data_IF_834042126044
#
_entry.id   IF_834042126044
#
_cell.length_a   1.000
_cell.length_b   1.000
_cell.length_c   1.000
_cell.angle_alpha   90.00
_cell.angle_beta   90.00
_cell.angle_gamma   90.00
#
_symmetry.space_group_name_H-M   'P 1'
#
loop_
_entity.id
_entity.type
_entity.pdbx_description
1 polymer ?
#
# COMPACT_ATOMS: atom_id res chain seq x y z
N UNK A 1 -7.87 10.36 -0.26
CA UNK A 1 -7.58 9.14 0.25
C UNK A 1 -9.23 9.28 1.78
N UNK A 2 -9.78 8.14 2.07
CA UNK A 2 -10.36 8.44 2.92
C UNK A 2 -9.83 8.85 4.39
N UNK A 3 -10.25 9.55 5.48
CA UNK A 3 -9.72 9.93 6.67
C UNK A 3 -9.77 8.69 7.04
N UNK A 4 -8.96 8.77 8.42
CA UNK A 4 -8.71 7.85 9.19
C UNK A 4 -9.61 7.96 10.25
N UNK A 5 -10.63 6.59 10.07
CA UNK A 5 -12.08 6.21 11.58
C UNK A 5 -10.85 6.37 12.67
N UNK A 6 -11.46 6.46 13.65
CA UNK A 6 -10.58 6.76 15.24
C UNK A 6 -10.15 5.47 15.65
N UNK A 7 -10.86 4.31 15.28
CA UNK A 7 -9.93 2.98 15.78
C UNK A 7 -8.82 2.95 14.67
N UNK A 8 -8.52 3.19 13.36
CA UNK A 8 -7.53 3.15 12.68
C UNK A 8 -6.52 4.38 13.48
N UNK A 9 -6.88 5.59 13.94
CA UNK A 9 -6.22 6.76 14.46
C UNK A 9 -5.48 5.99 15.92
N UNK A 10 -6.37 5.54 16.65
CA UNK A 10 -5.95 5.11 17.73
C UNK A 10 -4.72 4.02 17.67
N UNK A 11 -4.88 2.96 16.84
CA UNK A 11 -3.65 1.84 15.99
C UNK A 11 -2.47 3.09 15.49
N UNK A 12 -2.63 4.11 15.07
CA UNK A 12 -1.23 5.10 14.85
C UNK A 12 -0.51 5.68 16.18
N UNK A 13 -1.60 6.14 17.16
CA UNK A 13 -1.24 6.18 18.38
C UNK A 13 -0.47 4.97 18.99
N UNK A 14 -0.86 4.09 19.28
CA UNK A 14 -0.55 3.30 19.91
C UNK A 14 0.99 2.78 19.04
N UNK A 15 1.22 2.65 17.55
CA UNK A 15 2.71 2.60 16.77
C UNK A 15 3.43 3.70 17.55
N UNK A 16 2.82 4.71 17.27
CA UNK A 16 3.84 6.22 17.69
C UNK A 16 4.24 5.92 18.98
N UNK A 17 3.42 5.49 20.16
CA UNK A 17 3.37 5.20 21.67
C UNK A 17 5.00 4.11 21.04
N UNK A 18 4.58 2.75 20.87
CA UNK A 18 5.62 1.50 21.25
C UNK A 18 6.67 1.82 20.40
N UNK A 19 7.24 2.54 19.15
CA UNK A 19 8.64 2.91 18.90
C UNK A 19 8.40 3.91 20.07
N UNK A 20 8.29 4.75 20.47
CA UNK A 20 9.34 5.86 21.27
C UNK A 20 9.47 5.56 22.74
N UNK A 21 8.46 4.03 23.25
CA UNK A 21 8.75 3.84 24.11
C UNK A 21 9.23 2.20 24.25
N UNK A 22 9.20 1.16 23.34
CA UNK A 22 9.48 0.43 23.33
C UNK A 22 10.78 0.02 22.69
N UNK A 23 11.21 1.19 21.86
CA UNK A 23 12.20 1.14 20.86
C UNK A 23 12.69 0.00 19.91
N UNK A 24 11.95 -0.74 19.89
CA UNK A 24 12.27 -2.38 19.45
C UNK A 24 11.17 -2.68 17.87
N UNK A 25 10.88 -3.94 17.83
CA UNK A 25 10.22 -4.42 16.30
C UNK A 25 8.28 -4.43 17.38
N UNK A 26 7.94 -3.32 16.37
CA UNK A 26 6.61 -3.56 16.36
C UNK A 26 6.44 -3.89 15.55
N UNK A 27 4.97 -4.94 16.12
CA UNK A 27 4.10 -5.49 14.73
C UNK A 27 2.66 -5.08 14.54
N UNK A 28 2.04 -4.53 13.49
CA UNK A 28 0.66 -3.91 13.43
C UNK A 28 0.17 -5.43 12.52
N UNK A 29 -1.13 -5.72 13.30
CA UNK A 29 -1.33 -7.50 12.49
C UNK A 29 -3.38 -6.39 11.93
N UNK A 30 -3.56 -7.63 11.27
CA UNK A 30 -4.69 -7.60 10.83
C UNK A 30 -5.17 -8.06 9.57
N UNK A 31 -6.39 -8.69 8.93
CA UNK A 31 -7.01 -9.05 7.99
C UNK A 31 -6.59 -8.27 6.97
N UNK A 32 -6.83 -9.05 5.78
CA UNK A 32 -6.44 -8.23 4.34
C UNK A 32 -7.71 -7.31 3.94
N UNK A 33 -7.37 -6.50 3.52
CA UNK A 33 -8.16 -5.47 3.23
C UNK A 33 -8.83 -4.57 4.55
N UNK A 34 -8.69 -4.92 5.90
CA UNK A 34 -9.10 -4.17 7.14
C UNK A 34 -8.34 -2.49 6.75
N UNK A 35 -7.38 -2.11 6.09
CA UNK A 35 -7.32 -0.67 6.31
C UNK A 35 -5.18 -0.77 6.75
N UNK A 36 -4.80 -1.68 7.16
CA UNK A 36 -3.58 -1.94 7.79
C UNK A 36 -2.23 -0.59 7.04
N UNK A 37 -2.71 -0.42 5.58
CA UNK A 37 -1.60 0.31 4.32
C UNK A 37 -2.07 1.88 4.89
N UNK A 38 -3.60 1.95 4.92
CA UNK A 38 -4.03 3.67 5.33
C UNK A 38 -3.41 3.71 6.59
N UNK A 39 -3.40 3.03 7.69
CA UNK A 39 -2.98 3.14 9.08
C UNK A 39 -1.03 3.61 8.76
N UNK A 40 -0.46 2.63 7.88
CA UNK A 40 0.67 3.01 7.83
C UNK A 40 1.07 4.32 6.45
N UNK A 41 0.20 4.78 6.09
CA UNK A 41 0.04 5.77 4.61
C UNK A 41 0.24 6.97 5.88
N UNK A 42 -0.57 7.05 6.67
CA UNK A 42 -1.32 7.77 7.96
C UNK A 42 0.04 8.18 8.49
N UNK A 43 0.64 7.33 9.01
CA UNK A 43 1.78 7.09 9.97
C UNK A 43 3.00 7.81 9.11
N UNK A 44 3.09 7.72 7.76
CA UNK A 44 4.32 8.17 7.08
C UNK A 44 4.08 9.82 6.56
N UNK A 45 2.76 9.95 5.95
CA UNK A 45 2.22 11.34 6.11
C UNK A 45 2.58 12.26 7.49
N UNK A 46 2.68 12.14 8.83
CA UNK A 46 2.73 12.20 10.06
C UNK A 46 4.18 12.50 10.31
N UNK A 47 5.16 11.86 9.47
CA UNK A 47 6.58 11.94 9.67
C UNK A 47 7.18 13.30 9.51
N UNK A 48 8.73 13.88 9.40
CA UNK A 48 9.04 14.56 9.35
C UNK A 48 10.31 13.55 8.75
N UNK A 49 10.45 12.36 9.09
CA UNK A 49 11.59 11.68 8.24
C UNK A 49 10.74 10.90 7.17
N UNK A 50 11.22 10.55 6.55
CA UNK A 50 10.96 9.18 5.46
C UNK A 50 11.63 7.81 5.50
N UNK A 51 10.46 6.92 6.36
CA UNK A 51 10.91 5.88 6.65
C UNK A 51 11.49 5.00 5.57
N UNK A 52 12.15 3.58 5.44
CA UNK A 52 12.60 3.09 4.86
C UNK A 52 11.50 1.69 4.36
N UNK A 53 10.96 2.11 3.30
CA UNK A 53 9.72 1.20 3.12
C UNK A 53 10.19 -0.19 2.36
N UNK A 54 9.80 -1.13 2.86
CA UNK A 54 10.13 -2.29 2.18
C UNK A 54 8.69 -3.20 1.83
N UNK A 55 8.47 -4.11 1.18
CA UNK A 55 7.28 -4.62 0.31
C UNK A 55 7.93 -6.29 0.73
N UNK A 56 7.68 -7.23 1.73
CA UNK A 56 8.05 -8.68 2.49
C UNK A 56 7.91 -9.55 1.23
N UNK A 57 6.48 -9.13 0.36
CA UNK A 57 6.88 -10.08 -0.95
C UNK A 57 7.59 -10.01 -1.99
N UNK A 58 8.94 -9.23 -1.96
CA UNK A 58 10.10 -9.05 -3.32
C UNK A 58 11.28 -8.85 -2.53
N UNK A 59 11.24 -9.69 -0.96
CA UNK A 59 12.51 -9.60 -0.55
C UNK A 59 12.33 -11.44 -0.96
N UNK A 60 13.78 -11.91 -1.11
CA UNK A 60 14.16 -13.20 -1.52
C UNK A 60 14.84 -13.95 -0.21
N UNK A 61 15.60 -12.55 0.14
CA UNK A 61 16.68 -13.74 1.53
C UNK A 61 17.48 -12.30 2.01
N UNK A 62 18.33 -12.66 2.66
CA UNK A 62 18.77 -11.88 4.06
C UNK A 62 19.75 -10.59 2.75
N UNK A 63 20.42 -10.96 1.91
CA UNK A 63 21.17 -9.81 0.95
C UNK A 63 20.41 -9.76 0.30
N UNK A 64 19.51 -9.96 -0.53
CA UNK A 64 18.50 -9.17 -1.13
C UNK A 64 17.66 -8.20 0.06
N UNK A 65 17.15 -7.98 0.76
CA UNK A 65 16.92 -6.57 2.14
C UNK A 65 17.76 -6.00 2.31
N UNK A 66 18.98 -6.28 2.79
CA UNK A 66 19.88 -5.27 2.41
C UNK A 66 20.22 -4.36 1.39
N UNK A 67 20.60 -4.85 0.05
CA UNK A 67 20.57 -4.33 -1.23
C UNK A 67 19.56 -3.41 -1.48
N UNK A 68 18.22 -4.08 -1.09
CA UNK A 68 17.28 -2.87 -1.32
C UNK A 68 16.86 -1.94 -0.35
N UNK A 69 17.18 -2.00 0.62
CA UNK A 69 17.22 -0.77 1.64
C UNK A 69 18.58 0.41 1.43
N UNK A 70 19.89 -0.60 0.94
CA UNK A 70 21.03 0.39 0.32
C UNK A 70 20.42 1.15 -0.67
N UNK A 71 19.55 0.70 -1.76
CA UNK A 71 19.25 1.45 -3.01
C UNK A 71 17.92 2.39 -2.66
N UNK A 72 17.05 2.20 -2.14
CA UNK A 72 16.25 3.11 -1.23
C UNK A 72 16.96 4.67 -0.63
N UNK A 73 17.95 4.18 -0.32
CA UNK A 73 18.58 5.62 0.15
C UNK A 73 19.97 5.93 -0.70
N UNK A 74 20.23 5.22 -1.59
CA UNK A 74 21.04 5.72 -2.74
C UNK A 74 22.51 5.26 -2.33
N UNK A 75 22.64 4.52 -1.75
CA UNK A 75 23.82 3.89 -1.46
C UNK A 75 24.45 2.80 -2.17
N UNK A 76 25.60 2.89 -2.97
CA UNK A 76 26.15 1.68 -3.56
C UNK A 76 26.18 0.28 -2.36
N UNK A 77 26.19 -0.93 -2.90
CA UNK A 77 26.37 -1.98 -2.34
C UNK A 77 27.92 -2.69 -2.55
N UNK A 78 28.18 -1.80 -1.74
CA UNK A 78 29.89 -2.44 -1.45
C UNK A 78 30.25 -3.26 -0.53
N UNK A 79 31.10 -3.92 -0.34
CA UNK A 79 31.54 -4.26 0.69
C UNK A 79 30.37 -5.14 1.46
N UNK A 80 30.94 -6.06 2.42
CA UNK A 80 29.83 -7.21 3.55
C UNK A 80 28.65 -6.55 3.94
N UNK A 81 27.75 -7.46 3.90
CA UNK A 81 26.26 -6.81 4.52
C UNK A 81 26.39 -6.33 5.74
N UNK A 82 26.96 -6.62 6.67
CA UNK A 82 27.85 -6.00 7.87
C UNK A 82 27.70 -4.65 7.64
N UNK A 83 29.08 -4.36 6.46
CA UNK A 83 29.48 -2.83 6.51
C UNK A 83 28.58 -2.45 5.03
N UNK A 84 27.82 -2.89 4.96
CA UNK A 84 26.35 -1.89 4.23
C UNK A 84 25.81 -1.47 4.90
N UNK A 85 24.84 -2.40 6.33
CA UNK A 85 24.10 -1.93 7.26
C UNK A 85 24.38 -0.67 8.17
N UNK A 86 26.06 -1.03 8.58
CA UNK A 86 26.97 0.29 9.04
C UNK A 86 26.49 1.84 8.76
N UNK A 87 26.94 1.64 7.19
CA UNK A 87 26.94 2.42 6.23
C UNK A 87 25.42 3.36 6.11
N UNK A 88 24.17 1.69 6.16
CA UNK A 88 22.94 2.61 6.20
C UNK A 88 22.58 3.50 7.34
N UNK A 89 22.92 2.60 8.51
CA UNK A 89 22.68 3.42 9.85
C UNK A 89 23.57 5.03 9.88
N UNK A 90 24.54 5.05 9.17
CA UNK A 90 25.20 6.58 9.15
C UNK A 90 24.19 7.18 8.34
N UNK A 91 24.03 7.24 7.49
CA UNK A 91 22.97 7.73 6.45
C UNK A 91 21.43 7.84 6.78
N UNK A 92 21.26 7.70 7.85
CA UNK A 92 19.18 7.30 7.93
C UNK A 92 19.21 7.81 9.25
N UNK A 93 18.47 9.04 9.91
CA UNK A 93 18.39 10.27 10.55
C UNK A 93 17.37 9.12 11.75
N UNK A 94 17.56 9.28 12.93
CA UNK A 94 16.62 8.82 13.80
C UNK A 94 15.15 9.48 14.04
N UNK A 95 14.45 8.04 13.93
CA UNK A 95 12.89 8.76 13.84
C UNK A 95 12.27 8.42 15.19
N UNK A 96 13.36 8.23 16.21
CA UNK A 96 12.63 7.84 17.74
C UNK A 96 11.82 8.73 18.41
N UNK A 97 12.26 9.61 18.41
CA UNK A 97 11.46 11.01 18.71
C UNK A 97 10.28 11.96 19.00
N UNK A 98 9.94 10.91 17.50
CA UNK A 98 8.14 11.40 17.19
C UNK A 98 7.70 10.04 16.74
N UNK A 99 7.97 9.08 17.67
CA UNK A 99 7.63 7.84 17.07
C UNK A 99 7.63 6.97 16.45
N UNK A 100 8.24 7.71 15.30
CA UNK A 100 8.11 6.69 13.39
C UNK A 100 8.94 6.14 13.73
N UNK A 101 8.53 4.59 13.03
CA UNK A 101 9.51 3.58 12.80
C UNK A 101 10.63 3.85 11.94
N UNK A 102 12.25 3.55 11.49
CA UNK A 102 12.94 4.18 10.55
C UNK A 102 12.56 2.91 10.00
N UNK A 103 12.13 1.99 10.07
CA UNK A 103 11.88 0.71 9.06
C UNK A 103 10.28 0.43 8.99
N UNK A 104 9.66 0.49 8.08
CA UNK A 104 8.28 -0.58 8.06
C UNK A 104 8.85 -1.58 7.14
N UNK A 105 8.22 -2.40 7.04
CA UNK A 105 8.02 -3.26 6.15
C UNK A 105 6.50 -4.08 6.07
N UNK A 106 6.08 -3.77 4.94
CA UNK A 106 4.58 -3.84 4.68
C UNK A 106 4.64 -5.63 4.01
N UNK A 107 3.28 -7.03 4.41
CA UNK A 107 3.82 -7.70 3.83
C UNK A 107 4.29 -8.84 4.54
N UNK A 108 4.51 -8.07 5.59
CA UNK A 108 5.77 -8.96 6.51
C UNK A 108 5.33 -11.01 6.43
N UNK A 109 4.45 -10.99 6.50
CA UNK A 109 4.08 -12.84 6.66
C UNK A 109 4.54 -13.34 5.80
N UNK A 110 5.08 -12.45 4.06
CA UNK A 110 5.32 -13.03 3.45
C UNK A 110 7.20 -13.23 3.00
N UNK A 111 8.08 -12.86 4.52
CA UNK A 111 8.96 -12.64 4.37
C UNK A 111 9.54 -14.16 5.09
N UNK A 112 10.81 -14.78 4.43
CA UNK A 112 11.55 -16.11 4.69
C UNK A 112 11.56 -15.61 6.14
N UNK A 113 12.14 -16.97 6.66
CA UNK A 113 12.46 -16.77 8.55
C UNK A 113 13.64 -16.07 9.13
N UNK A 114 14.93 -16.08 7.88
CA UNK A 114 16.31 -15.75 8.28
C UNK A 114 15.81 -14.09 7.85
N UNK A 115 15.33 -13.82 6.75
CA UNK A 115 14.99 -12.10 6.66
C UNK A 115 14.11 -11.24 8.23
N UNK A 116 13.62 -12.44 8.44
CA UNK A 116 12.70 -11.65 10.00
C UNK A 116 13.79 -11.97 11.13
N UNK A 117 14.73 -12.64 11.01
CA UNK A 117 15.85 -13.22 11.95
C UNK A 117 16.98 -11.42 11.58
N UNK A 118 17.28 -11.09 10.69
CA UNK A 118 17.96 -10.02 10.36
C UNK A 118 17.11 -8.77 10.16
N UNK A 119 15.63 -8.39 10.35
CA UNK A 119 14.94 -7.38 11.13
C UNK A 119 15.25 -7.45 12.80
N UNK A 120 14.45 -8.39 13.19
CA UNK A 120 15.20 -8.81 14.90
C UNK A 120 16.30 -8.51 15.16
N UNK A 121 17.49 -8.71 14.93
CA UNK A 121 18.88 -8.61 14.84
C UNK A 121 19.24 -6.80 15.02
N UNK A 122 18.78 -6.02 13.82
CA UNK A 122 18.72 -4.56 13.31
C UNK A 122 17.63 -4.48 14.71
N UNK A 123 16.62 -5.15 15.18
CA UNK A 123 15.79 -4.06 16.49
C UNK A 123 16.85 -4.45 17.33
N UNK A 124 17.63 -5.27 18.06
CA UNK A 124 18.34 -5.73 19.37
C UNK A 124 19.34 -4.39 19.11
N UNK A 125 20.07 -4.49 17.90
CA UNK A 125 21.66 -3.61 17.72
C UNK A 125 22.55 -4.65 17.53
N UNK A 126 22.27 -5.55 16.56
CA UNK A 126 23.69 -6.83 16.44
C UNK A 126 24.82 -5.90 16.01
N UNK A 127 23.85 -4.75 14.67
CA UNK A 127 24.98 -4.11 13.68
C UNK A 127 25.43 -2.71 13.74
N UNK A 128 25.16 -2.49 15.32
CA UNK A 128 25.55 -1.05 15.51
C UNK A 128 24.44 -0.46 16.60
N UNK A 129 23.77 0.42 15.84
CA UNK A 129 22.75 1.21 16.95
C UNK A 129 20.99 0.14 16.52
N UNK A 130 20.48 -0.05 17.84
CA UNK A 130 19.07 -0.30 17.28
C UNK A 130 18.17 0.56 16.49
N UNK A 131 17.81 -0.53 15.65
CA UNK A 131 16.47 0.17 15.05
C UNK A 131 15.25 0.03 15.24
N UNK A 132 14.19 1.26 14.91
CA UNK A 132 13.00 0.79 15.34
C UNK A 132 12.54 0.87 13.93
N UNK A 133 11.56 -0.52 14.01
CA UNK A 133 10.99 -1.46 12.99
C UNK A 133 9.71 -1.70 12.91
N UNK A 134 8.75 -1.43 12.76
CA UNK A 134 7.37 -1.90 12.27
C UNK A 134 7.37 -2.62 10.91
N UNK A 135 6.99 -3.88 11.68
CA UNK A 135 6.46 -5.25 10.91
C UNK A 135 4.69 -5.32 10.18
N UNK A 136 4.18 -5.36 9.07
CA UNK A 136 2.94 -5.04 8.98
C UNK A 136 2.29 -6.80 7.87
N UNK A 137 0.88 -6.92 8.86
CA UNK A 137 0.78 -8.45 8.46
C UNK A 137 -0.18 -8.74 8.99
N UNK A 138 -0.61 -10.14 8.74
CA UNK A 138 -1.70 -10.91 9.04
C UNK A 138 -1.32 -11.93 10.71
N UNK A 139 -2.00 -12.56 11.40
CA UNK A 139 -1.25 -13.05 12.49
C UNK A 139 -0.83 -14.07 13.00
N UNK A 140 -0.70 -14.94 11.40
CA UNK A 140 0.49 -15.89 11.37
C UNK A 140 1.91 -15.25 11.74
N UNK A 141 2.18 -13.74 11.06
CA UNK A 141 3.38 -13.00 11.46
C UNK A 141 3.76 -13.38 12.93
N UNK A 142 2.80 -13.00 13.71
CA UNK A 142 3.45 -12.81 15.11
C UNK A 142 3.78 -14.28 15.69
N UNK A 143 3.17 -14.93 15.30
CA UNK A 143 3.41 -16.96 15.26
C UNK A 143 4.93 -17.39 15.55
N UNK A 144 5.16 -16.99 13.71
CA UNK A 144 6.19 -17.29 13.01
C UNK A 144 7.13 -16.12 13.73
N UNK A 145 7.44 -15.17 14.23
CA UNK A 145 7.87 -14.32 14.66
C UNK A 145 8.60 -14.74 16.13
N UNK A 146 7.52 -15.38 17.10
CA UNK A 146 7.81 -16.13 18.44
C UNK A 146 8.28 -17.13 18.48
N UNK A 147 8.22 -18.03 17.31
CA UNK A 147 9.10 -19.43 16.80
C UNK A 147 10.54 -19.28 16.54
N UNK A 148 10.82 -18.12 15.96
CA UNK A 148 12.31 -17.97 15.90
C UNK A 148 13.33 -18.07 16.77
N UNK A 149 13.99 -18.80 16.36
CA UNK A 149 15.61 -19.00 17.52
C UNK A 149 16.72 -18.47 16.61
N UNK A 150 17.33 -17.71 18.12
CA UNK A 150 16.97 -17.93 19.71
C UNK A 150 15.87 -17.54 20.29
N UNK A 151 15.27 -17.86 21.11
CA UNK A 151 13.93 -17.65 21.23
C UNK A 151 13.92 -15.58 21.47
N UNK A 152 12.63 -14.95 21.17
CA UNK A 152 13.10 -13.82 21.14
C UNK A 152 12.41 -13.45 22.58
N UNK A 153 12.65 -11.86 22.12
CA UNK A 153 11.97 -10.58 23.51
C UNK A 153 10.89 -10.63 22.63
N UNK A 154 9.78 -10.49 23.03
CA UNK A 154 7.94 -10.72 22.65
C UNK A 154 8.16 -9.23 21.64
N UNK A 155 7.49 -9.49 20.43
CA UNK A 155 7.63 -8.15 19.94
C UNK A 155 5.90 -7.12 20.32
N UNK A 156 5.98 -5.90 20.38
CA UNK A 156 4.75 -4.97 20.53
C UNK A 156 3.99 -5.10 19.65
N UNK A 157 3.36 -6.11 19.78
CA UNK A 157 2.03 -6.45 18.81
C UNK A 157 0.68 -5.64 18.96
N UNK A 158 0.27 -4.96 17.74
CA UNK A 158 -0.78 -3.79 17.76
C UNK A 158 -1.98 -4.43 16.88
N UNK A 159 -3.26 -5.02 17.04
CA UNK A 159 -4.41 -5.46 16.62
C UNK A 159 -5.20 -4.46 15.75
N UNK A 160 -5.08 -4.06 14.50
CA UNK A 160 -6.00 -3.08 13.70
C UNK A 160 -7.60 -4.25 14.89
N UNK A 161 -8.68 -3.43 15.07
CA UNK A 161 -9.65 -3.64 15.57
C UNK A 161 -10.58 -3.68 14.45
N UNK A 162 -11.74 -4.39 14.45
CA UNK A 162 -12.85 -4.42 13.49
C UNK A 162 -13.33 -2.90 13.41
N UNK A 163 -14.11 -2.60 12.38
CA UNK A 163 -14.86 -1.54 12.82
C UNK A 163 -16.04 -1.94 13.32
N UNK A 164 -16.37 -0.70 14.14
CA UNK A 164 -17.22 -0.58 14.81
C UNK A 164 -18.63 0.38 14.60
N UNK A 165 -19.90 0.13 14.98
CA UNK A 165 -21.01 1.37 14.45
C UNK A 165 -20.31 3.13 14.62
N UNK A 166 -19.61 3.49 15.35
CA UNK A 166 -19.01 4.96 15.26
C UNK A 166 -17.72 5.13 14.11
N UNK A 167 -17.38 4.13 14.28
CA UNK A 167 -15.68 3.88 13.00
C UNK A 167 -16.84 4.33 11.90
N UNK A 168 -18.22 3.44 11.67
CA UNK A 168 -18.94 3.30 9.98
C UNK A 168 -19.36 4.66 9.85
N UNK A 169 -20.24 5.56 10.82
CA UNK A 169 -20.46 6.42 11.25
C UNK A 169 -19.45 7.55 11.05
N UNK A 170 -18.42 7.64 11.74
CA UNK A 170 -17.61 8.65 11.29
C UNK A 170 -17.06 8.83 9.71
N UNK A 171 -16.99 7.69 8.96
CA UNK A 171 -16.81 7.24 7.88
C UNK A 171 -17.61 7.77 6.66
N UNK A 172 -19.17 7.72 6.98
CA UNK A 172 -20.00 7.59 6.51
C UNK A 172 -20.61 9.22 6.37
N UNK A 173 -20.38 10.28 7.77
CA UNK A 173 -20.44 11.42 7.77
C UNK A 173 -19.55 12.02 6.78
N UNK A 174 -18.38 11.67 6.50
CA UNK A 174 -17.27 12.32 5.39
C UNK A 174 -18.00 11.99 4.02
N UNK A 175 -18.05 10.83 3.70
CA UNK A 175 -18.69 10.36 2.76
C UNK A 175 -19.92 10.44 1.89
N UNK A 176 -21.19 10.65 2.86
CA UNK A 176 -22.66 10.68 2.43
C UNK A 176 -22.94 11.81 3.17
N UNK A 177 -23.95 12.32 2.29
CA UNK A 177 -25.11 13.09 3.23
C UNK A 177 -25.96 12.40 3.81
N UNK A 178 -26.09 13.17 5.41
CA UNK A 178 -27.08 12.42 6.55
C UNK A 178 -27.91 11.34 6.15
N UNK A 179 -27.73 10.08 5.97
CA UNK A 179 -28.43 9.04 5.85
C UNK A 179 -28.49 8.24 7.09
N UNK A 180 -29.95 7.57 7.31
CA UNK A 180 -30.40 6.87 8.51
C UNK A 180 -29.46 5.66 8.44
N UNK A 181 -28.45 5.50 9.27
CA UNK A 181 -27.80 4.11 8.60
C UNK A 181 -28.14 3.38 9.95
N UNK A 182 -28.91 3.56 10.74
CA UNK A 182 -28.61 2.92 12.44
C UNK A 182 -29.82 1.65 12.14
N UNK A 183 -30.73 1.60 11.54
CA UNK A 183 -31.28 0.61 10.82
C UNK A 183 -30.50 -0.53 9.79
N UNK A 184 -29.63 -0.07 9.53
CA UNK A 184 -28.98 -1.09 8.87
C UNK A 184 -27.17 -1.42 9.12
N UNK A 185 -26.80 -0.59 10.19
CA UNK A 185 -25.94 -1.14 10.32
C UNK A 185 -25.22 -2.05 11.39
N UNK A 186 -26.26 -2.85 12.04
CA UNK A 186 -25.52 -4.25 12.96
C UNK A 186 -25.79 -5.13 11.58
N UNK A 187 -26.42 -5.57 10.80
CA UNK A 187 -26.43 -6.03 10.17
C UNK A 187 -25.37 -6.10 8.51
N UNK A 188 -25.08 -4.94 8.51
CA UNK A 188 -23.64 -4.40 7.80
C UNK A 188 -22.15 -4.52 8.62
N UNK A 189 -22.31 -4.88 9.68
CA UNK A 189 -20.98 -4.46 10.30
C UNK A 189 -21.02 -6.24 10.84
N UNK A 190 -21.82 -6.57 10.95
CA UNK A 190 -21.51 -8.16 10.51
C UNK A 190 -20.94 -8.77 9.91
N UNK A 191 -21.51 -8.74 8.62
CA UNK A 191 -21.06 -9.27 7.58
C UNK A 191 -19.56 -8.31 6.60
N UNK A 192 -19.12 -6.87 7.06
CA UNK A 192 -17.98 -6.36 6.52
C UNK A 192 -17.08 -5.90 7.52
N UNK A 193 -17.20 -5.72 8.80
CA UNK A 193 -16.81 -4.91 10.03
C UNK A 193 -15.06 -5.50 9.88
N UNK A 194 -14.71 -6.33 8.74
CA UNK A 194 -12.90 -6.45 8.39
C UNK A 194 -13.07 -6.07 7.10
N UNK A 195 -13.63 -5.68 6.73
CA UNK A 195 -13.54 -5.22 5.09
C UNK A 195 -13.89 -3.89 4.81
N UNK A 196 -13.30 -2.86 5.54
CA UNK A 196 -13.88 -1.53 5.17
C UNK A 196 -14.44 -0.97 4.32
N UNK A 197 -13.62 -1.21 2.77
CA UNK A 197 -13.95 -0.97 1.57
C UNK A 197 -15.35 -1.62 0.92
N UNK A 198 -15.63 -3.02 1.36
CA UNK A 198 -16.94 -3.25 1.22
C UNK A 198 -17.96 -3.03 1.70
N UNK A 199 -17.85 -2.46 3.20
CA UNK A 199 -18.57 -1.78 4.05
C UNK A 199 -19.23 -0.61 3.44
N UNK A 200 -18.23 0.21 3.30
CA UNK A 200 -18.76 1.55 2.81
C UNK A 200 -19.39 1.58 1.32
N UNK A 201 -18.66 0.61 -0.03
CA UNK A 201 -19.81 0.50 -1.37
C UNK A 201 -20.87 -0.67 -0.79
N UNK A 202 -21.29 -1.11 0.37
CA UNK A 202 -22.52 -1.89 0.83
C UNK A 202 -23.59 -0.64 1.24
N UNK A 203 -22.76 0.23 2.30
CA UNK A 203 -23.56 1.09 2.46
C UNK A 203 -24.23 2.28 1.02
N UNK A 204 -23.16 2.54 0.35
CA UNK A 204 -23.32 3.34 -0.99
C UNK A 204 -24.26 2.66 -1.56
N UNK A 205 -24.47 1.40 -2.16
CA UNK A 205 -25.43 0.70 -2.56
C UNK A 205 -26.87 0.74 -1.73
N UNK A 206 -26.90 0.80 -0.94
CA UNK A 206 -28.37 0.81 -0.19
C UNK A 206 -29.16 2.34 -0.12
N UNK A 207 -27.69 3.18 -0.16
CA UNK A 207 -28.38 4.69 0.18
C UNK A 207 -28.76 5.13 -1.38
N UNK A 208 -28.58 4.55 -2.91
CA UNK A 208 -28.61 5.07 -3.58
C UNK A 208 -30.15 4.61 -4.07
N UNK A 209 -30.42 3.26 -2.95
CA UNK A 209 -31.93 2.51 -3.34
C UNK A 209 -33.08 2.98 -2.18
N UNK A 210 -31.90 3.67 -1.24
CA UNK A 210 -33.83 4.54 -0.59
C UNK A 210 -33.69 5.73 -0.73
N UNK A 211 -32.95 6.62 -2.18
CA UNK A 211 -33.36 7.72 -2.67
C UNK A 211 -34.64 7.86 -3.34
N UNK A 212 -35.25 6.58 -3.35
CA UNK A 212 -35.78 6.68 -4.51
C UNK A 212 -37.15 6.64 -4.37
N UNK A 213 -37.31 6.74 -3.08
CA UNK A 213 -39.49 6.18 -2.31
C UNK A 213 -39.15 7.78 -1.31
N UNK A 214 -40.14 8.91 -2.04
CA UNK A 214 -41.05 9.79 -1.66
C UNK A 214 -41.61 10.66 -2.49
N UNK A 215 -42.15 10.52 -3.78
CA UNK A 215 -43.08 11.25 -4.23
C UNK A 215 -44.03 10.05 -4.76
N UNK A 216 -45.43 9.89 -4.72
CA UNK A 216 -46.51 9.22 -5.40
C UNK A 216 -47.24 10.77 -5.78
N UNK A 217 -48.06 10.38 -7.51
CA UNK A 217 -49.16 10.72 -8.13
C UNK A 217 -48.92 12.13 -8.72
N UNK A 218 -49.00 12.68 -10.15
CA UNK A 218 -50.26 11.84 -10.92
C UNK A 218 -49.62 11.75 -12.24
N UNK A 219 -50.23 11.31 -13.20
CA UNK A 219 -50.49 11.64 -15.13
C UNK A 219 -49.46 11.17 -15.25
N UNK A 220 -49.82 10.10 -16.07
CA UNK A 220 -49.26 9.85 -17.77
C UNK A 220 -48.27 10.45 -18.46
N UNK A 221 -47.11 9.51 -18.61
CA UNK A 221 -46.48 9.25 -19.98
C UNK A 221 -45.78 8.16 -20.14
N UNK A 222 -45.28 7.25 -20.80
CA UNK A 222 -44.98 5.89 -20.95
C UNK A 222 -43.17 6.50 -21.51
N UNK A 223 -42.59 6.61 -20.03
CA UNK A 223 -41.17 6.70 -20.24
C UNK A 223 -40.78 5.37 -20.80
N UNK A 224 -39.79 5.48 -22.01
CA UNK A 224 -39.29 4.54 -22.58
C UNK A 224 -38.30 4.20 -21.33
N UNK A 225 -37.83 3.08 -20.60
CA UNK A 225 -36.80 2.44 -20.38
C UNK A 225 -35.67 2.57 -20.97
N UNK A 226 -34.84 3.49 -20.43
CA UNK A 226 -33.60 3.58 -21.27
C UNK A 226 -32.60 2.54 -19.89
N UNK A 227 -32.85 1.72 -20.18
CA UNK A 227 -31.45 0.39 -20.45
C UNK A 227 -31.01 0.79 -21.51
N UNK A 228 -29.72 0.29 -21.23
CA UNK A 228 -28.54 0.71 -22.62
C UNK A 228 -27.89 2.24 -22.31
N UNK A 229 -26.92 2.97 -22.02
CA UNK A 229 -25.74 2.73 -22.55
C UNK A 229 -24.49 2.39 -21.50
N UNK A 230 -24.13 1.53 -21.19
CA UNK A 230 -22.66 0.63 -20.40
C UNK A 230 -21.96 0.29 -21.27
N UNK A 231 -22.53 -0.46 -22.57
CA UNK A 231 -21.86 -1.28 -22.98
C UNK A 231 -21.18 -0.38 -24.57
N UNK A 232 -21.32 1.15 -24.96
CA UNK A 232 -21.25 1.95 -25.73
C UNK A 232 -19.71 2.69 -25.65
N UNK A 233 -19.58 2.91 -24.13
CA UNK A 233 -17.90 3.15 -23.65
C UNK A 233 -17.05 2.34 -24.23
N UNK A 234 -17.20 1.35 -23.88
CA UNK A 234 -16.01 0.19 -23.94
C UNK A 234 -15.87 0.10 -25.39
N UNK A 235 -16.65 -0.19 -26.25
CA UNK A 235 -16.31 -0.26 -27.39
C UNK A 235 -15.93 1.30 -28.49
N UNK A 236 -16.40 1.86 -28.00
CA UNK A 236 -15.64 3.48 -28.19
C UNK A 236 -14.34 3.67 -27.59
N UNK A 237 -14.18 2.84 -26.67
CA UNK A 237 -12.98 2.89 -26.33
C UNK A 237 -11.55 1.88 -26.76
N UNK A 238 -12.39 1.10 -26.80
CA UNK A 238 -11.53 0.09 -27.93
C UNK A 238 -11.14 0.47 -29.43
N UNK A 239 -12.10 0.94 -29.90
CA UNK A 239 -11.99 1.71 -31.24
C UNK A 239 -10.89 2.68 -31.38
N UNK A 240 -10.94 4.01 -30.29
CA UNK A 240 -9.86 4.79 -29.96
C UNK A 240 -8.62 4.01 -30.11
N UNK A 241 -8.36 3.49 -29.19
CA UNK A 241 -7.20 2.36 -28.50
C UNK A 241 -6.55 1.87 -29.93
N UNK A 242 -7.47 1.02 -30.69
CA UNK A 242 -7.24 0.55 -32.17
C UNK A 242 -6.51 1.58 -33.42
N UNK A 243 -7.09 2.73 -33.62
CA UNK A 243 -6.96 3.80 -34.41
C UNK A 243 -5.81 4.45 -33.71
N UNK A 244 -5.38 4.45 -32.15
CA UNK A 244 -3.97 5.37 -31.87
C UNK A 244 -2.97 3.95 -32.14
N UNK A 245 -2.81 3.13 -32.03
CA UNK A 245 -2.24 1.98 -32.56
C UNK A 245 -1.83 1.52 -33.65
N UNK A 246 -2.69 1.83 -34.80
CA UNK A 246 -2.50 2.30 -36.11
C UNK A 246 -1.83 3.37 -36.49
N UNK A 247 -1.98 4.57 -35.74
CA UNK A 247 -1.30 5.57 -36.03
C UNK A 247 0.07 5.49 -35.60
N UNK A 248 0.70 4.86 -34.35
CA UNK A 248 1.88 4.77 -34.01
C UNK A 248 2.68 3.91 -35.27
N UNK A 249 1.78 2.83 -35.50
CA UNK A 249 2.41 1.53 -36.13
C UNK A 249 3.00 2.68 -37.81
N UNK A 250 1.85 3.10 -38.65
CA UNK A 250 2.09 3.94 -39.50
C UNK A 250 2.95 5.30 -39.33
N UNK A 251 3.23 5.89 -38.32
CA UNK A 251 4.50 6.56 -38.03
C UNK A 251 5.69 6.04 -37.83
N UNK A 252 5.83 5.00 -37.47
CA UNK A 252 6.98 3.89 -36.81
C UNK A 252 7.60 3.84 -38.46
N UNK A 253 6.93 2.95 -39.47
CA UNK A 253 6.91 2.63 -40.72
C UNK A 253 7.52 3.95 -41.64
N UNK A 254 6.85 5.15 -41.40
CA UNK A 254 7.06 6.08 -41.88
C UNK A 254 8.81 6.74 -41.83
N UNK A 255 9.38 6.36 -39.98
CA UNK A 255 10.94 6.45 -40.25
C UNK A 255 11.43 5.66 -40.53
N UNK A 256 10.97 4.51 -40.17
CA UNK A 256 11.95 3.37 -41.40
C UNK A 256 12.46 3.74 -42.76
N UNK A 257 11.11 4.11 -43.32
CA UNK A 257 11.10 4.52 -44.30
C UNK A 257 12.04 5.65 -45.20
N UNK A 258 12.09 6.80 -43.92
CA UNK A 258 12.62 7.91 -44.46
C UNK A 258 14.53 7.85 -44.45
N UNK A 259 14.67 6.96 -43.32
CA UNK A 259 15.72 6.30 -42.98
C UNK A 259 16.78 5.85 -44.10
N UNK A 260 16.04 5.53 -45.49
CA UNK A 260 16.80 4.52 -46.48
C UNK A 260 16.62 4.92 -47.56
N UNK A 261 17.39 6.38 -47.38
CA UNK A 261 17.85 6.94 -48.40
C UNK A 261 19.49 6.57 -48.30
N UNK A 262 20.03 5.92 -49.68
CA UNK A 262 20.76 5.03 -50.40
C UNK A 262 22.12 6.70 -50.28
N UNK A 263 22.97 6.26 -49.85
CA UNK A 263 23.99 6.88 -49.70
C UNK A 263 25.33 6.57 -50.47
N UNK A 264 25.18 6.54 -51.46
CA UNK A 264 26.09 6.42 -52.98
C UNK A 264 27.32 6.65 -52.26
N UNK A 265 27.90 5.57 -52.24
CA UNK A 265 29.72 5.73 -51.70
C UNK A 265 30.53 5.91 -52.71
N UNK A 266 30.87 7.02 -53.22
CA UNK A 266 32.32 7.09 -54.41
C UNK A 266 33.30 5.88 -53.84
N UNK A 267 33.02 4.88 -54.35
CA UNK A 267 34.74 4.54 -54.64
C UNK A 267 35.85 5.59 -55.41
N UNK A 268 36.87 6.15 -54.90
CA UNK A 268 38.11 5.99 -54.90
C UNK A 268 39.17 4.96 -55.31
N UNK A 269 39.61 5.34 -56.20
CA UNK A 269 40.67 4.27 -57.13
C UNK A 269 42.23 4.66 -56.32
N UNK A 270 42.48 3.23 -55.70
CA UNK A 270 44.36 3.33 -54.80
C UNK A 270 45.14 3.11 -56.42
N UNK A 271 45.41 3.92 -56.94
CA UNK A 271 47.09 4.17 -57.45
C UNK A 271 47.71 3.45 -56.65
N UNK A 272 48.69 2.31 -57.62
CA UNK A 272 50.16 1.96 -57.41
C UNK A 272 51.06 3.13 -57.03
#
# INVERSE_FOLDING_TARGET
MLSLVRSQQACVERICSAVRWAKRLVVLVGATGQGKTSVVEALVLRSSVNPLRLRGKLISDRTDAVLRMMGLVGLRPEGSDIEMLLRLQNKQPLGIENGIPEIIVDDADHLPNDVLRLFRELSSGAYGRRWSILMVGEGALVKRLQALNPKPALPSVILLPRWDQYDLEEACAELYRPTDLSARAPTLLQNYSMHPKQLLRAVADGALVSGVDTRAEHDDEPFSVQRIKFTATIVVGIIIALLVAILIFVQIDREETAASKDTIVPLTPNEQ
#
